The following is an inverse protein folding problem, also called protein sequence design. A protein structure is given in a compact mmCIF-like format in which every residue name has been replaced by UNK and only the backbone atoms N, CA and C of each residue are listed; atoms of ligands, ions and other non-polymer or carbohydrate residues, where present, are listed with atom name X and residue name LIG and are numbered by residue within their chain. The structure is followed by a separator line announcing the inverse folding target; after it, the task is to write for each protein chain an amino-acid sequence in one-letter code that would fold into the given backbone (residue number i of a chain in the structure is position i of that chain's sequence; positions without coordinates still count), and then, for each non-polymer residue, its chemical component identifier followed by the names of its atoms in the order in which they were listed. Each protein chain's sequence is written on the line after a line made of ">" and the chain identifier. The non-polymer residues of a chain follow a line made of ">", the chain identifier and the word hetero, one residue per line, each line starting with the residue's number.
data_IF_475141010087
#
_entry.id   IF_475141010087
#
_cell.length_a   1.000
_cell.length_b   1.000
_cell.length_c   1.000
_cell.angle_alpha   90.00
_cell.angle_beta   90.00
_cell.angle_gamma   90.00
#
_symmetry.space_group_name_H-M   'P 1'
#
loop_
_entity.id
_entity.type
_entity.pdbx_description
1 polymer ?
#
# COMPACT_ATOMS: atom_id res chain seq x y z
N UNK A 1 -50.60 -32.73 -3.91
CA UNK A 1 -49.45 -32.19 -3.49
C UNK A 1 -49.09 -32.07 -2.37
N UNK A 2 -48.16 -33.14 -2.21
CA UNK A 2 -47.45 -32.99 -0.73
C UNK A 2 -46.86 -31.74 -0.54
N UNK A 3 -46.88 -30.63 0.32
CA UNK A 3 -46.38 -29.90 1.01
C UNK A 3 -44.89 -30.08 1.07
N UNK A 4 -43.85 -29.16 0.81
CA UNK A 4 -42.26 -29.32 0.56
C UNK A 4 -41.88 -29.66 2.37
N UNK A 5 -41.27 -30.39 2.85
CA UNK A 5 -41.20 -30.39 4.64
C UNK A 5 -40.31 -29.28 5.24
N UNK A 6 -39.96 -29.04 6.31
CA UNK A 6 -39.57 -27.98 6.66
C UNK A 6 -38.15 -28.53 6.83
N UNK A 7 -37.68 -29.82 7.05
CA UNK A 7 -36.83 -30.14 7.59
C UNK A 7 -35.48 -29.87 6.13
N UNK A 8 -35.72 -29.43 4.95
CA UNK A 8 -35.27 -29.61 3.45
C UNK A 8 -34.78 -27.80 3.98
N UNK A 9 -35.85 -27.12 4.47
CA UNK A 9 -35.42 -25.50 4.72
C UNK A 9 -33.92 -25.02 5.30
N UNK A 10 -34.15 -26.18 6.52
CA UNK A 10 -33.24 -26.39 7.64
C UNK A 10 -31.92 -26.52 7.28
N UNK A 11 -31.98 -27.42 6.67
CA UNK A 11 -30.30 -28.39 6.22
C UNK A 11 -29.67 -27.44 4.94
N UNK A 12 -30.57 -27.18 3.90
CA UNK A 12 -29.94 -25.81 3.20
C UNK A 12 -29.25 -24.28 4.08
N UNK A 13 -30.42 -24.19 5.04
CA UNK A 13 -30.00 -23.10 5.62
C UNK A 13 -28.75 -22.56 6.56
N UNK A 14 -28.40 -24.14 6.71
CA UNK A 14 -27.32 -24.69 7.68
C UNK A 14 -25.97 -24.68 7.15
N UNK A 15 -25.87 -25.39 5.78
CA UNK A 15 -25.15 -25.11 4.59
C UNK A 15 -24.92 -24.04 4.55
N UNK A 16 -25.13 -23.12 3.91
CA UNK A 16 -25.34 -21.96 3.11
C UNK A 16 -24.28 -20.69 4.65
N UNK A 17 -24.87 -20.78 5.77
CA UNK A 17 -24.10 -20.65 6.58
C UNK A 17 -22.78 -20.92 7.07
N UNK A 18 -22.44 -22.02 6.98
CA UNK A 18 -21.22 -22.45 7.10
C UNK A 18 -20.27 -22.53 5.79
N UNK A 19 -21.04 -22.12 4.69
CA UNK A 19 -19.84 -21.74 3.33
C UNK A 19 -19.92 -20.17 3.51
N UNK A 20 -20.54 -19.47 4.06
CA UNK A 20 -19.80 -17.62 4.28
C UNK A 20 -19.52 -17.71 5.18
N UNK A 21 -19.31 -18.55 6.31
CA UNK A 21 -18.76 -18.32 7.52
C UNK A 21 -17.15 -19.03 7.26
N UNK A 22 -16.84 -19.61 6.38
CA UNK A 22 -15.67 -20.34 6.07
C UNK A 22 -14.91 -19.18 4.73
N UNK A 23 -15.56 -18.72 4.25
CA UNK A 23 -15.33 -17.56 3.29
C UNK A 23 -14.90 -16.20 3.74
N UNK A 24 -15.57 -16.09 5.02
CA UNK A 24 -15.46 -14.46 5.87
C UNK A 24 -13.53 -15.23 6.31
N UNK A 25 -13.46 -16.11 6.79
CA UNK A 25 -12.44 -16.79 7.73
C UNK A 25 -11.25 -16.41 6.93
N UNK A 26 -11.96 -17.31 5.59
CA UNK A 26 -10.35 -17.29 4.68
C UNK A 26 -10.22 -15.78 4.09
N UNK A 27 -11.03 -14.67 4.04
CA UNK A 27 -10.91 -13.37 3.58
C UNK A 27 -10.01 -12.81 4.63
N UNK A 28 -10.25 -12.89 6.08
CA UNK A 28 -9.65 -12.71 7.41
C UNK A 28 -8.30 -12.98 7.48
N UNK A 29 -8.24 -14.54 7.18
CA UNK A 29 -6.79 -15.11 7.21
C UNK A 29 -6.17 -14.72 6.34
N UNK A 30 -6.60 -14.60 4.71
CA UNK A 30 -4.95 -14.15 3.33
C UNK A 30 -5.55 -12.37 3.38
N UNK A 31 -5.77 -11.51 4.69
CA UNK A 31 -5.72 -10.37 4.33
C UNK A 31 -4.30 -9.64 5.12
N UNK A 32 -3.77 -8.89 4.04
CA UNK A 32 -1.98 -9.30 4.02
C UNK A 32 -1.54 -8.14 5.34
N UNK A 33 -0.44 -8.33 6.12
CA UNK A 33 -0.17 -7.65 6.77
C UNK A 33 1.40 -7.07 6.66
N UNK A 34 1.61 -6.38 7.69
CA UNK A 34 2.51 -5.22 7.75
C UNK A 34 4.36 -5.50 6.66
N UNK A 35 4.51 -6.63 6.49
CA UNK A 35 5.29 -6.84 6.17
C UNK A 35 5.47 -7.38 4.78
N UNK A 36 4.20 -7.55 3.97
CA UNK A 36 3.75 -7.46 3.24
C UNK A 36 3.79 -6.34 2.27
N UNK A 37 3.20 -5.81 3.19
CA UNK A 37 3.13 -4.32 2.81
C UNK A 37 4.52 -3.40 2.42
N UNK A 38 5.22 -3.76 3.10
CA UNK A 38 6.74 -3.37 3.24
C UNK A 38 7.64 -4.22 1.81
N UNK A 39 6.93 -5.24 1.75
CA UNK A 39 7.66 -5.54 0.04
C UNK A 39 6.81 -5.16 -1.18
N UNK A 40 5.58 -4.74 -1.07
CA UNK A 40 4.69 -4.01 -2.10
C UNK A 40 4.98 -2.67 -2.21
N UNK A 41 5.74 -1.93 -0.96
CA UNK A 41 5.69 -0.56 -0.81
C UNK A 41 7.07 -0.28 -1.62
N UNK A 42 8.43 -1.22 -1.44
CA UNK A 42 9.48 -1.24 -1.74
C UNK A 42 9.55 -1.21 -3.09
N UNK A 43 8.74 -2.03 -3.52
CA UNK A 43 8.39 -1.89 -5.51
C UNK A 43 7.80 -0.50 -5.63
N UNK A 44 7.04 -0.19 -5.26
CA UNK A 44 6.33 0.92 -5.93
C UNK A 44 7.18 2.10 -5.84
N UNK A 45 7.96 2.47 -4.35
CA UNK A 45 8.60 3.19 -4.10
C UNK A 45 9.90 3.05 -5.08
N UNK A 46 10.57 2.11 -5.43
CA UNK A 46 11.69 1.83 -6.50
C UNK A 46 10.88 2.38 -7.72
N UNK A 47 10.08 1.78 -8.02
CA UNK A 47 9.28 1.91 -9.57
C UNK A 47 8.94 4.11 -9.72
N UNK A 48 8.75 4.61 -8.33
CA UNK A 48 8.56 6.21 -8.25
C UNK A 48 9.61 6.72 -8.53
N UNK A 49 10.49 5.97 -7.31
CA UNK A 49 12.25 6.34 -7.62
C UNK A 49 13.23 6.88 -8.55
N UNK A 50 13.22 5.60 -9.57
CA UNK A 50 13.19 5.56 -10.81
C UNK A 50 13.13 6.19 -11.59
N UNK A 51 11.49 6.79 -11.90
CA UNK A 51 11.26 7.64 -12.69
C UNK A 51 11.47 9.19 -12.50
N UNK A 52 11.01 9.86 -10.93
CA UNK A 52 11.39 10.72 -10.51
C UNK A 52 12.59 11.11 -10.49
N UNK A 53 14.22 10.54 -10.31
CA UNK A 53 15.00 10.70 -9.99
C UNK A 53 16.35 10.51 -10.85
N UNK A 54 15.83 9.66 -11.51
CA UNK A 54 17.00 8.92 -12.56
C UNK A 54 16.22 9.34 -14.15
N UNK A 55 15.05 9.62 -14.48
CA UNK A 55 14.46 9.91 -15.44
C UNK A 55 14.11 10.90 -15.95
N UNK A 56 13.58 11.42 -15.04
CA UNK A 56 13.62 13.34 -15.15
C UNK A 56 14.82 14.10 -15.75
N UNK A 57 15.01 14.81 -16.97
CA UNK A 57 15.96 15.17 -17.58
C UNK A 57 16.70 15.88 -16.59
N UNK A 58 16.34 16.56 -15.25
CA UNK A 58 16.88 17.84 -14.38
C UNK A 58 17.86 17.19 -14.07
N UNK A 59 19.06 15.72 -13.77
CA UNK A 59 20.32 15.54 -12.83
C UNK A 59 20.87 16.61 -13.44
N UNK A 60 21.48 17.20 -12.68
CA UNK A 60 22.28 18.01 -13.20
C UNK A 60 23.28 17.53 -13.53
N UNK A 61 25.05 17.74 -14.29
CA UNK A 61 25.61 17.05 -15.68
C UNK A 61 26.48 16.48 -14.35
N UNK A 62 27.10 17.85 -13.17
CA UNK A 62 27.67 16.60 -12.47
C UNK A 62 27.40 15.58 -11.40
N UNK A 63 25.90 15.22 -11.44
CA UNK A 63 25.43 14.28 -10.63
C UNK A 63 25.30 13.02 -11.43
N UNK A 64 25.34 13.33 -12.51
CA UNK A 64 24.98 12.38 -13.95
C UNK A 64 26.54 11.42 -13.98
N UNK A 65 27.49 12.07 -13.73
CA UNK A 65 29.45 12.05 -13.46
C UNK A 65 29.23 10.98 -12.02
N UNK A 66 28.98 11.15 -11.34
CA UNK A 66 28.97 10.37 -9.99
C UNK A 66 28.36 9.57 -9.77
N UNK A 67 26.91 9.59 -10.84
CA UNK A 67 25.67 8.20 -10.20
C UNK A 67 25.95 7.75 -11.39
N UNK A 68 27.05 6.75 -11.49
CA UNK A 68 26.43 5.90 -12.58
C UNK A 68 25.60 4.82 -12.61
N UNK A 69 24.66 4.72 -13.10
CA UNK A 69 23.34 3.54 -13.32
C UNK A 69 22.22 3.80 -12.21
N UNK A 70 21.76 5.29 -11.84
CA UNK A 70 21.09 5.86 -11.04
C UNK A 70 19.69 4.61 -11.20
N UNK A 71 19.29 4.21 -11.68
CA UNK A 71 18.48 2.83 -11.60
C UNK A 71 18.68 1.89 -10.75
N UNK A 72 20.05 0.98 -11.08
CA UNK A 72 20.50 0.51 -10.51
C UNK A 72 21.02 0.40 -8.71
N UNK A 73 21.23 2.00 -8.71
CA UNK A 73 21.52 2.34 -7.16
C UNK A 73 19.94 2.62 -6.41
N UNK A 74 19.27 2.68 -6.90
CA UNK A 74 17.71 2.98 -6.70
C UNK A 74 17.08 1.59 -6.24
N UNK A 75 17.37 0.53 -7.18
CA UNK A 75 17.02 -0.44 -6.94
C UNK A 75 17.70 -1.49 -6.02
N UNK A 76 18.96 -0.87 -5.28
CA UNK A 76 20.11 -1.64 -4.43
C UNK A 76 19.60 -1.21 -3.21
N UNK A 77 18.79 0.21 -3.08
CA UNK A 77 17.82 0.74 -1.70
C UNK A 77 16.05 0.38 -1.58
N UNK A 78 15.87 -0.73 -2.74
CA UNK A 78 14.76 -1.38 -2.57
C UNK A 78 14.06 -1.82 -0.93
N UNK A 79 14.98 -2.47 0.20
CA UNK A 79 15.04 -2.61 1.08
C UNK A 79 14.46 -1.23 2.19
N UNK A 80 15.64 -0.48 1.89
CA UNK A 80 15.63 0.88 2.85
C UNK A 80 13.92 1.79 2.36
N UNK A 81 13.80 1.42 0.80
CA UNK A 81 12.28 2.25 0.54
C UNK A 81 11.63 1.54 1.16
N UNK A 82 11.51 0.21 1.21
CA UNK A 82 9.80 -0.63 1.86
C UNK A 82 10.30 -0.44 3.33
N UNK A 83 11.29 -0.22 4.35
CA UNK A 83 11.33 0.02 4.87
C UNK A 83 10.81 1.55 6.14
N UNK A 84 10.99 2.54 4.57
CA UNK A 84 10.66 3.94 4.82
C UNK A 84 9.34 3.91 4.76
N UNK A 85 8.78 3.66 3.84
CA UNK A 85 7.37 3.38 3.55
C UNK A 85 6.27 2.83 5.01
N UNK A 86 6.83 1.77 5.34
CA UNK A 86 6.55 1.43 6.93
C UNK A 86 6.65 1.78 7.88
N UNK A 87 7.51 2.16 8.00
CA UNK A 87 7.98 3.57 8.99
C UNK A 87 7.09 4.98 8.92
N UNK A 88 6.50 5.41 7.63
CA UNK A 88 6.04 6.62 7.57
C UNK A 88 4.32 5.70 7.15
N UNK A 89 4.19 4.84 7.03
CA UNK A 89 2.79 4.49 7.36
C UNK A 89 1.45 3.97 8.36
N UNK A 90 0.33 4.69 8.27
CA UNK A 90 -0.34 4.18 9.59
C UNK A 90 -1.25 3.31 8.59
N UNK A 91 -0.97 1.53 9.43
CA UNK A 91 -2.01 0.44 9.54
C UNK A 91 -3.57 0.66 9.92
N UNK A 92 -4.79 0.71 9.63
CA UNK A 92 -6.06 0.83 9.93
C UNK A 92 -6.31 -1.05 9.60
N UNK A 93 -6.68 -1.68 10.73
CA UNK A 93 -6.76 -3.36 10.08
C UNK A 93 -8.14 -3.69 10.82
N UNK A 94 -9.33 -3.60 9.91
CA UNK A 94 -10.64 -4.17 9.69
C UNK A 94 -11.10 -5.26 9.76
N UNK A 95 -10.11 -6.28 9.70
CA UNK A 95 -10.48 -7.92 9.57
C UNK A 95 -9.83 -8.51 8.15
N UNK A 96 -10.90 -8.05 7.36
CA UNK A 96 -10.86 -8.70 6.05
C UNK A 96 -10.15 -7.74 5.21
N UNK A 97 -9.95 -6.41 5.61
CA UNK A 97 -9.14 -5.30 4.77
C UNK A 97 -8.53 -4.77 6.00
N UNK A 98 -7.35 -3.98 5.28
CA UNK A 98 -6.92 -3.39 5.54
C UNK A 98 -6.14 -2.29 5.04
N UNK A 99 -6.22 -0.72 5.83
CA UNK A 99 -5.92 0.53 4.82
C UNK A 99 -4.41 0.96 5.74
N UNK A 100 -3.97 1.17 4.67
CA UNK A 100 -2.05 2.26 5.10
C UNK A 100 -2.07 3.39 4.43
N UNK A 101 -2.28 4.30 5.16
CA UNK A 101 -2.11 5.60 4.73
C UNK A 101 -0.59 5.64 5.15
N UNK A 102 -0.29 6.66 4.06
CA UNK A 102 1.67 6.48 3.92
C UNK A 102 1.50 7.85 3.58
N UNK A 103 2.38 8.66 4.59
CA UNK A 103 3.00 9.95 4.42
C UNK A 103 4.45 10.36 4.36
N UNK A 104 5.05 11.10 3.31
CA UNK A 104 6.27 11.04 2.78
C UNK A 104 6.43 12.50 3.11
N UNK A 105 7.81 12.99 3.66
CA UNK A 105 8.39 14.43 2.80
C UNK A 105 7.24 15.49 4.27
N UNK A 106 7.40 16.81 4.13
CA UNK A 106 6.77 17.46 4.12
C UNK A 106 7.62 18.26 5.78
N UNK A 107 8.68 17.71 6.13
CA UNK A 107 9.95 17.97 6.91
C UNK A 107 10.31 19.21 6.62
N UNK A 108 10.42 20.34 7.31
CA UNK A 108 11.49 21.44 7.29
C UNK A 108 12.83 20.91 7.90
N UNK A 109 13.98 21.08 6.06
CA UNK A 109 15.31 20.22 6.38
C UNK A 109 16.18 21.19 6.83
N UNK A 110 16.19 22.64 6.11
CA UNK A 110 16.50 23.59 6.27
C UNK A 110 15.64 24.70 6.28
N UNK A 111 16.49 26.20 6.84
CA UNK A 111 15.69 26.84 7.29
C UNK A 111 15.58 28.07 6.08
N UNK A 112 14.24 27.61 5.70
CA UNK A 112 13.45 28.28 4.42
C UNK A 112 13.71 27.33 3.31
N UNK A 113 13.74 26.15 3.32
CA UNK A 113 13.97 24.86 2.57
C UNK A 113 12.62 23.45 3.27
N UNK A 114 11.53 23.32 2.54
CA UNK A 114 10.41 22.40 2.70
C UNK A 114 10.60 21.31 2.01
N UNK A 115 10.47 19.93 2.22
CA UNK A 115 10.48 19.23 1.28
C UNK A 115 8.78 18.53 0.92
N UNK A 116 8.54 18.88 -0.55
CA UNK A 116 7.09 18.35 -0.79
C UNK A 116 6.32 17.30 0.10
N UNK A 117 5.37 17.08 0.51
CA UNK A 117 4.86 16.17 1.06
C UNK A 117 3.65 15.49 -0.05
N UNK A 118 4.36 14.09 0.31
CA UNK A 118 3.44 12.97 -0.87
C UNK A 118 2.69 12.06 0.40
N UNK A 119 1.30 11.99 0.04
CA UNK A 119 0.35 11.14 0.52
C UNK A 119 -0.34 10.20 -0.07
N UNK A 120 -0.13 9.07 0.60
CA UNK A 120 -0.31 7.40 -0.42
C UNK A 120 -1.84 6.78 0.35
N UNK A 121 -2.90 6.85 -0.47
CA UNK A 121 -3.69 5.45 0.42
C UNK A 121 -3.67 4.06 -0.14
N UNK A 122 -3.28 3.29 0.43
CA UNK A 122 -3.32 1.85 0.06
C UNK A 122 -4.44 0.59 1.07
N UNK A 123 -4.87 -0.28 -0.01
CA UNK A 123 -5.86 -1.22 0.34
C UNK A 123 -5.23 -2.43 0.43
N UNK A 124 -5.41 -2.77 1.61
CA UNK A 124 -4.96 -4.39 1.66
C UNK A 124 -6.00 -5.72 1.52
N UNK A 125 -6.15 -6.45 0.98
CA UNK A 125 -7.61 -7.31 0.92
C UNK A 125 -7.09 -8.18 0.02
N UNK A 126 -7.48 -9.16 0.66
CA UNK A 126 -8.08 -10.80 -0.11
C UNK A 126 -5.92 -11.23 -0.64
N UNK A 127 -5.26 -10.94 0.11
CA UNK A 127 -3.69 -11.24 -0.40
C UNK A 127 -3.34 -10.31 -1.05
N UNK A 128 -3.65 -9.15 -1.50
CA UNK A 128 -3.31 -7.81 -2.46
C UNK A 128 -3.18 -6.32 -1.57
N UNK A 129 -2.57 -6.17 -2.80
CA UNK A 129 -2.56 -4.65 -2.27
C UNK A 129 -3.31 -3.68 -3.73
N UNK A 130 -3.87 -2.79 -3.56
CA UNK A 130 -3.94 -1.71 -4.31
C UNK A 130 -3.86 -0.77 -3.90
N UNK A 131 -3.54 0.52 -4.51
CA UNK A 131 -3.57 1.77 -4.74
C UNK A 131 -3.96 2.22 -5.10
N UNK A 132 -4.85 3.17 -3.95
CA UNK A 132 -6.45 4.16 -4.39
C UNK A 132 -6.01 5.50 -4.59
N UNK A 133 -4.85 6.01 -3.92
CA UNK A 133 -4.73 7.30 -4.08
C UNK A 133 -3.26 7.65 -4.07
N UNK A 134 -2.45 8.28 -4.37
CA UNK A 134 -1.17 8.75 -4.33
C UNK A 134 -0.80 10.01 -5.27
N UNK A 135 -0.21 10.91 -4.62
CA UNK A 135 0.15 12.04 -4.99
C UNK A 135 1.07 13.16 -3.91
N UNK A 136 1.45 14.43 -4.54
CA UNK A 136 1.63 15.78 -3.98
C UNK A 136 0.49 16.39 -3.28
N UNK A 137 1.02 16.48 -2.01
CA UNK A 137 -0.13 17.33 -0.77
C UNK A 137 -0.11 18.57 -0.70
N UNK A 138 -0.92 19.27 -1.32
CA UNK A 138 -0.64 21.02 -1.09
C UNK A 138 -0.78 20.95 1.02
N UNK A 139 0.39 22.06 1.14
CA UNK A 139 0.45 21.83 2.62
C UNK A 139 -0.75 22.46 3.25
N UNK A 140 -1.94 21.80 3.80
CA UNK A 140 -2.95 22.24 4.73
C UNK A 140 -4.30 21.42 4.30
N UNK A 141 -4.18 20.17 3.18
CA UNK A 141 -5.40 19.66 3.20
C UNK A 141 -5.20 18.36 4.26
N UNK A 142 -6.55 18.19 4.62
CA UNK A 142 -6.24 17.03 5.24
C UNK A 142 -6.89 15.65 4.61
N UNK A 143 -6.30 14.52 5.04
CA UNK A 143 -7.21 13.60 4.67
C UNK A 143 -8.16 13.02 4.37
N UNK A 144 -9.04 12.65 4.04
CA UNK A 144 -10.25 12.10 4.34
C UNK A 144 -10.34 10.77 5.16
#
# INVERSE_FOLDING_TARGET
>A
MPPPSTATRTVSGLLGLTAVAAGVIGLIVTNPGPAAFEEFAAEKLTEVATEELCRKEDLPLLARLLIQNCPQLVRSQRKVLGRLAREHSRRYNFGLLSLYGTRLGGEQVLPHWRIPRYDALTLGVAGQFLLLTAGESQAGSPMP
#
